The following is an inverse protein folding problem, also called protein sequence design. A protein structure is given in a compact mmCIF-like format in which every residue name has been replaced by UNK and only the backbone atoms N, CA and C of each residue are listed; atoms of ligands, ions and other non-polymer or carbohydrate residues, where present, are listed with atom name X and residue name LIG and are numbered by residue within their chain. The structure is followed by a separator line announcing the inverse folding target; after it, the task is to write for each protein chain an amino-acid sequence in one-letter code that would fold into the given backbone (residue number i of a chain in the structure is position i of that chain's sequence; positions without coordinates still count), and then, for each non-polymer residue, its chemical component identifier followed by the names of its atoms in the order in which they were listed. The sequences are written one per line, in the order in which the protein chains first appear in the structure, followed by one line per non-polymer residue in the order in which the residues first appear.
data_IF_885200393573
#
_entry.id   IF_885200393573
#
_cell.length_a   1.000
_cell.length_b   1.000
_cell.length_c   1.000
_cell.angle_alpha   90.00
_cell.angle_beta   90.00
_cell.angle_gamma   90.00
#
_symmetry.space_group_name_H-M   'P 1'
#
loop_
_entity.id
_entity.type
_entity.pdbx_description
1 polymer ?
#
# COMPACT_ATOMS: atom_id res chain seq x y z
N UNK A 1 7.52 39.15 -10.61
CA UNK A 1 8.31 37.61 -10.35
C UNK A 1 8.06 36.72 -11.70
N UNK A 2 8.80 36.06 -11.59
CA UNK A 2 9.00 34.54 -12.71
C UNK A 2 8.18 33.51 -12.07
N UNK A 3 7.90 32.84 -13.32
CA UNK A 3 7.13 31.59 -13.04
C UNK A 3 8.18 30.82 -12.26
N UNK A 4 9.23 30.69 -12.51
CA UNK A 4 10.50 30.05 -11.14
C UNK A 4 10.11 30.44 -9.96
N UNK A 5 10.04 31.27 -9.71
CA UNK A 5 10.07 31.72 -8.39
C UNK A 5 9.02 31.41 -7.80
N UNK A 6 7.67 31.50 -8.21
CA UNK A 6 6.64 30.91 -7.91
C UNK A 6 6.18 29.40 -7.25
N UNK A 7 7.30 28.41 -8.59
CA UNK A 7 7.19 27.48 -8.23
C UNK A 7 7.92 27.01 -6.99
N UNK A 8 9.04 27.61 -6.82
CA UNK A 8 10.09 26.81 -5.66
C UNK A 8 9.55 27.94 -4.34
N UNK A 9 8.35 28.84 -4.30
CA UNK A 9 7.72 29.51 -3.50
C UNK A 9 6.44 28.46 -3.19
N UNK A 10 5.73 27.85 -3.90
CA UNK A 10 4.50 26.67 -3.97
C UNK A 10 5.46 25.62 -2.73
N UNK A 11 6.44 24.84 -4.13
CA UNK A 11 6.86 24.19 -3.62
C UNK A 11 7.64 24.20 -1.61
N UNK A 12 8.19 25.19 -1.22
CA UNK A 12 8.60 25.18 0.23
C UNK A 12 6.97 25.69 0.93
N UNK A 13 6.55 26.29 0.52
CA UNK A 13 5.10 26.30 1.70
C UNK A 13 4.16 25.25 2.15
N UNK A 14 4.72 24.04 0.61
CA UNK A 14 3.62 22.83 1.05
C UNK A 14 5.37 21.66 1.68
N UNK A 15 6.15 22.16 2.14
CA UNK A 15 6.90 21.27 2.57
C UNK A 15 6.59 20.60 4.05
N UNK A 16 6.24 20.63 5.02
CA UNK A 16 5.35 20.56 6.31
C UNK A 16 4.47 19.56 6.04
N UNK A 17 3.19 19.94 4.79
CA UNK A 17 2.19 19.22 4.47
C UNK A 17 2.55 17.98 4.21
N UNK A 18 3.82 17.84 3.05
CA UNK A 18 4.11 16.80 2.48
C UNK A 18 5.27 16.22 3.29
N UNK A 19 5.21 16.34 3.87
CA UNK A 19 6.20 15.28 5.06
C UNK A 19 5.58 14.51 6.10
N UNK A 20 4.14 15.12 6.41
CA UNK A 20 3.29 15.05 7.32
C UNK A 20 2.25 13.53 6.66
N UNK A 21 2.01 13.98 5.25
CA UNK A 21 1.53 12.84 4.50
C UNK A 21 2.24 11.24 3.72
N UNK A 22 3.82 11.97 3.79
CA UNK A 22 4.74 11.13 4.22
C UNK A 22 4.88 9.92 5.28
N UNK A 23 4.88 10.44 6.27
CA UNK A 23 4.84 9.81 7.78
C UNK A 23 3.93 9.29 8.06
N UNK A 24 2.44 9.81 7.17
CA UNK A 24 1.53 9.08 7.74
C UNK A 24 1.64 7.72 6.30
N UNK A 25 2.01 7.54 5.25
CA UNK A 25 1.54 6.87 4.16
C UNK A 25 2.42 5.98 4.89
N UNK A 26 4.13 5.93 5.13
CA UNK A 26 4.74 4.97 5.53
C UNK A 26 4.66 3.99 6.46
N UNK A 27 3.71 4.95 8.14
CA UNK A 27 3.17 4.99 9.19
C UNK A 27 2.72 3.72 8.61
N UNK A 28 1.25 3.68 7.72
CA UNK A 28 0.24 2.79 7.02
C UNK A 28 0.83 1.76 6.43
N UNK A 29 1.72 2.03 5.58
CA UNK A 29 2.66 0.75 5.46
C UNK A 29 3.38 -0.27 6.03
N UNK A 30 4.03 0.20 7.41
CA UNK A 30 4.61 -0.40 8.08
C UNK A 30 3.53 -1.11 9.08
N UNK A 31 2.73 -0.40 9.65
CA UNK A 31 1.25 -1.09 9.99
C UNK A 31 0.69 -2.80 9.06
N UNK A 32 0.47 -2.41 7.80
CA UNK A 32 0.53 -3.76 7.01
C UNK A 32 1.64 -4.06 7.13
N UNK A 33 2.33 -4.29 7.12
CA UNK A 33 3.52 -5.16 7.46
C UNK A 33 3.62 -6.08 8.71
N UNK A 34 3.20 -5.29 9.84
CA UNK A 34 2.53 -6.08 11.18
C UNK A 34 1.81 -6.85 11.10
N UNK A 35 0.87 -6.58 9.93
CA UNK A 35 -0.48 -7.10 10.45
C UNK A 35 -0.56 -8.03 9.41
N UNK A 36 0.01 -8.24 7.96
CA UNK A 36 0.58 -9.48 7.21
C UNK A 36 1.48 -10.69 8.10
N UNK A 37 2.48 -10.04 9.20
CA UNK A 37 2.77 -11.17 9.85
C UNK A 37 2.14 -11.68 10.77
N UNK A 38 1.11 -11.20 11.23
CA UNK A 38 -0.05 -11.81 12.16
C UNK A 38 -1.24 -12.13 11.71
N UNK A 39 -1.55 -12.30 9.91
CA UNK A 39 -2.40 -12.84 9.53
C UNK A 39 -2.81 -14.02 9.39
N UNK A 40 -1.84 -14.81 9.75
CA UNK A 40 -1.93 -16.37 10.18
C UNK A 40 -2.65 -16.84 11.63
N UNK A 41 -2.56 -16.03 12.36
CA UNK A 41 -3.57 -15.87 14.10
C UNK A 41 -2.73 -15.71 14.84
N UNK A 42 -2.86 -15.95 16.10
CA UNK A 42 -2.29 -15.98 17.18
C UNK A 42 -1.26 -17.19 17.10
N UNK A 43 0.31 -16.72 17.40
CA UNK A 43 1.18 -17.33 17.34
C UNK A 43 1.66 -18.19 16.66
N UNK A 44 1.02 -17.77 15.53
CA UNK A 44 1.60 -18.25 13.76
C UNK A 44 2.38 -17.07 12.90
N UNK A 45 3.16 -16.90 13.36
CA UNK A 45 3.77 -15.40 12.62
C UNK A 45 4.10 -16.15 11.35
N UNK A 46 4.10 -15.24 10.01
CA UNK A 46 4.43 -15.32 8.96
C UNK A 46 6.06 -14.96 8.97
N UNK A 47 7.28 -16.16 9.08
CA UNK A 47 8.01 -15.47 9.60
C UNK A 47 9.07 -14.93 8.37
N UNK A 48 8.65 -15.39 6.75
CA UNK A 48 9.30 -14.92 5.58
C UNK A 48 8.80 -13.73 5.10
N UNK A 49 8.13 -12.62 6.24
CA UNK A 49 7.25 -11.61 5.54
C UNK A 49 8.56 -10.05 5.37
N UNK A 50 8.84 -9.64 4.93
CA UNK A 50 9.97 -8.59 4.69
C UNK A 50 8.74 -7.24 4.02
N UNK A 51 8.95 -5.80 4.21
CA UNK A 51 8.73 -4.74 4.02
C UNK A 51 10.17 -4.05 3.50
N UNK A 52 10.14 -3.41 2.00
CA UNK A 52 10.97 -2.73 1.75
C UNK A 52 10.78 -1.55 1.21
N UNK A 53 10.84 0.19 1.93
CA UNK A 53 10.44 1.22 0.84
C UNK A 53 10.67 0.95 -0.33
N UNK A 54 9.57 1.40 -1.31
CA UNK A 54 10.09 1.11 -2.47
C UNK A 54 9.72 2.96 -3.30
N UNK A 55 10.38 3.36 -4.17
CA UNK A 55 9.80 4.81 -5.03
C UNK A 55 8.67 4.23 -5.83
N UNK A 56 7.48 4.69 -5.39
CA UNK A 56 6.28 4.74 -7.14
C UNK A 56 6.76 4.30 -8.19
N UNK A 57 6.65 4.09 -8.78
CA UNK A 57 7.01 3.53 -10.62
C UNK A 57 6.25 4.67 -11.40
N UNK A 58 5.17 5.15 -10.89
CA UNK A 58 4.42 6.04 -11.61
C UNK A 58 4.99 7.66 -11.45
N UNK A 59 5.66 7.82 -10.14
CA UNK A 59 5.56 9.07 -9.55
C UNK A 59 7.02 10.04 -10.76
N UNK A 60 6.44 10.82 -11.13
CA UNK A 60 7.25 11.72 -12.02
C UNK A 60 8.43 12.84 -11.58
N UNK A 61 7.86 13.90 -10.81
CA UNK A 61 7.82 14.69 -10.00
C UNK A 61 8.99 14.09 -8.59
N UNK A 62 9.54 15.67 -8.46
CA UNK A 62 10.64 16.00 -7.42
C UNK A 62 10.63 16.75 -7.17
N UNK A 63 10.19 16.96 -5.79
CA UNK A 63 9.70 16.75 -4.95
C UNK A 63 8.17 16.09 -4.80
N UNK A 64 7.66 14.91 -4.29
CA UNK A 64 6.07 14.91 -4.80
C UNK A 64 5.14 15.48 -4.56
N UNK A 65 3.81 15.71 -5.05
CA UNK A 65 2.81 16.78 -5.08
C UNK A 65 2.26 16.15 -3.57
N UNK A 66 1.31 16.76 -3.25
CA UNK A 66 0.27 16.22 -2.41
C UNK A 66 -0.47 15.22 -2.65
N UNK A 67 -1.16 14.32 -2.07
CA UNK A 67 -1.73 13.32 -2.41
C UNK A 67 -1.26 12.28 -3.42
N UNK A 68 0.29 12.50 -3.62
CA UNK A 68 0.89 11.28 -4.33
C UNK A 68 1.00 10.35 -3.59
N UNK A 69 1.45 8.93 -4.69
CA UNK A 69 1.31 7.56 -4.08
C UNK A 69 2.62 7.51 -3.53
N UNK A 70 3.13 6.52 -2.34
CA UNK A 70 3.89 5.60 -1.36
C UNK A 70 3.93 4.79 -1.75
N UNK A 71 4.36 3.49 -1.61
CA UNK A 71 4.94 2.42 -1.91
C UNK A 71 6.42 1.74 -1.16
N UNK A 72 5.57 0.45 -0.98
CA UNK A 72 6.61 -0.47 -0.19
C UNK A 72 6.48 -1.98 -0.94
N UNK A 73 7.15 -2.40 -1.22
CA UNK A 73 7.38 -3.98 -1.65
C UNK A 73 7.35 -4.93 0.05
N UNK A 74 6.58 -5.78 -0.71
CA UNK A 74 6.05 -7.03 0.82
C UNK A 74 6.98 -8.12 -0.15
N UNK A 75 7.53 -8.75 0.68
CA UNK A 75 8.12 -9.94 0.60
C UNK A 75 7.35 -10.93 1.15
N UNK A 76 6.47 -11.91 0.52
CA UNK A 76 5.59 -13.25 1.23
C UNK A 76 5.81 -13.90 0.55
N UNK A 77 7.28 -14.85 1.54
CA UNK A 77 7.88 -15.75 0.79
C UNK A 77 8.63 -16.02 -0.36
N UNK A 78 8.10 -16.61 -1.47
CA UNK A 78 8.20 -16.38 -3.01
C UNK A 78 7.62 -15.30 -3.31
N UNK A 79 6.70 -14.86 -3.22
CA UNK A 79 6.10 -13.96 -3.94
C UNK A 79 6.26 -12.08 -3.44
N UNK A 80 7.02 -11.48 -4.31
CA UNK A 80 6.50 -9.97 -3.85
C UNK A 80 5.43 -9.02 -4.35
N UNK A 81 4.74 -8.25 -3.56
CA UNK A 81 4.08 -7.72 -4.12
C UNK A 81 4.38 -6.23 -3.77
N UNK A 82 4.14 -4.83 -5.00
CA UNK A 82 4.51 -4.24 -4.76
C UNK A 82 2.53 -3.69 -4.11
N UNK A 83 2.78 -2.55 -3.03
CA UNK A 83 1.53 -2.18 -2.20
C UNK A 83 1.91 -0.40 -2.26
N UNK A 84 1.12 0.07 -3.17
CA UNK A 84 1.17 1.75 -3.01
C UNK A 84 -0.03 2.05 -2.66
N UNK A 85 -0.03 3.28 -1.59
CA UNK A 85 -0.81 4.27 -0.69
C UNK A 85 -1.00 5.19 -0.77
N UNK A 86 -1.78 6.50 -0.69
CA UNK A 86 -2.27 7.86 -0.99
C UNK A 86 -3.28 7.67 0.21
N UNK A 87 -3.17 9.20 0.74
CA UNK A 87 -4.34 9.78 1.91
C UNK A 87 -5.27 10.64 0.52
N UNK A 88 -6.71 10.20 0.86
CA UNK A 88 -7.44 11.07 -0.39
C UNK A 88 -9.15 10.76 0.75
N UNK A 89 -9.03 12.21 1.45
CA UNK A 89 -10.62 12.58 2.12
C UNK A 89 -10.37 12.03 3.31
N UNK A 90 -8.78 12.27 4.48
CA UNK A 90 -8.65 11.46 5.57
C UNK A 90 -8.98 9.62 5.70
N UNK A 91 -9.09 9.29 4.42
CA UNK A 91 -9.34 7.96 4.36
C UNK A 91 -7.59 7.46 3.41
N UNK A 92 -6.86 6.42 3.64
CA UNK A 92 -5.80 6.01 3.03
C UNK A 92 -6.96 5.18 1.69
N UNK A 93 -6.10 5.24 0.35
CA UNK A 93 -6.54 4.48 -0.50
C UNK A 93 -5.19 4.19 -1.30
N UNK A 94 -5.18 2.20 -1.06
CA UNK A 94 -4.40 1.70 -1.86
C UNK A 94 -4.66 0.58 -3.28
N UNK A 95 -3.94 -0.01 -3.77
CA UNK A 95 -3.44 -0.64 -4.71
C UNK A 95 -2.22 -1.58 -4.63
N UNK A 96 -2.80 -2.82 -4.74
CA UNK A 96 -1.91 -4.37 -4.42
C UNK A 96 -2.07 -5.04 -5.93
N UNK A 97 -1.07 -5.40 -6.71
CA UNK A 97 -0.96 -6.70 -7.71
C UNK A 97 -1.97 -5.76 -8.83
N UNK A 98 -2.87 -6.40 -9.42
CA UNK A 98 -3.24 -5.99 -11.09
C UNK A 98 -4.28 -4.93 -10.78
N UNK A 99 -4.50 -3.98 -9.75
CA UNK A 99 -5.28 -2.91 -9.71
C UNK A 99 -6.66 -3.04 -8.90
N UNK A 100 -6.79 -4.01 -7.72
CA UNK A 100 -7.68 -4.21 -7.06
C UNK A 100 -7.19 -3.11 -5.98
N UNK A 101 -8.26 -2.19 -5.59
CA UNK A 101 -7.82 -0.80 -4.86
C UNK A 101 -8.41 -1.41 -3.62
N UNK A 102 -7.79 -0.69 -2.71
CA UNK A 102 -8.67 -0.76 -1.28
C UNK A 102 -8.55 0.53 -0.72
N UNK A 103 -9.24 0.61 0.28
CA UNK A 103 -9.32 2.17 1.12
C UNK A 103 -10.02 1.56 2.57
N UNK A 104 -9.25 1.90 3.40
CA UNK A 104 -9.45 2.07 4.95
C UNK A 104 -9.81 3.33 5.51
N UNK A 105 -11.14 3.44 5.62
CA UNK A 105 -11.63 4.87 6.57
C UNK A 105 -10.98 4.97 8.08
N UNK A 106 -11.19 4.06 8.65
CA UNK A 106 -10.48 3.86 9.76
C UNK A 106 -9.28 3.27 9.90
N UNK A 107 -8.19 3.66 10.45
CA UNK A 107 -7.02 3.05 10.27
C UNK A 107 -6.86 2.30 12.08
N UNK A 108 -7.59 1.29 12.12
CA UNK A 108 -7.71 0.54 13.36
C UNK A 108 -6.83 -0.79 13.30
N UNK A 109 -6.30 -1.84 14.29
CA UNK A 109 -5.85 -3.09 13.97
C UNK A 109 -6.46 -3.59 13.39
N UNK A 110 -7.65 -3.89 14.13
CA UNK A 110 -8.81 -5.42 13.44
C UNK A 110 -8.98 -4.55 11.43
N UNK A 111 -8.83 -3.41 10.76
CA UNK A 111 -8.99 -2.83 9.59
C UNK A 111 -7.99 -3.28 8.89
N UNK A 112 -6.72 -3.14 9.23
CA UNK A 112 -5.68 -3.37 8.89
C UNK A 112 -5.36 -4.92 9.01
N UNK A 113 -5.63 -5.51 9.58
CA UNK A 113 -5.48 -7.43 9.97
C UNK A 113 -6.27 -8.01 8.63
N UNK A 114 -7.39 -7.11 9.02
CA UNK A 114 -8.17 -7.47 7.51
C UNK A 114 -8.52 -7.48 5.78
N UNK A 115 -7.36 -6.41 5.91
CA UNK A 115 -6.68 -5.80 4.59
C UNK A 115 -5.81 -6.73 4.35
N UNK A 116 -4.84 -7.19 5.37
CA UNK A 116 -3.87 -8.10 5.22
C UNK A 116 -4.47 -9.52 4.87
N UNK A 117 -5.17 -10.23 5.82
CA UNK A 117 -6.01 -11.00 5.20
C UNK A 117 -6.67 -11.17 4.00
N UNK A 118 -6.93 -9.98 3.60
CA UNK A 118 -7.44 -9.81 1.87
C UNK A 118 -6.60 -9.99 1.00
N UNK A 119 -5.71 -9.31 1.17
CA UNK A 119 -4.18 -9.03 0.45
C UNK A 119 -3.63 -10.68 0.50
N UNK A 120 -4.00 -11.34 1.22
CA UNK A 120 -3.49 -12.69 1.10
C UNK A 120 -4.33 -13.72 -0.11
N UNK A 121 -5.53 -13.34 0.24
CA UNK A 121 -6.45 -14.18 -0.57
C UNK A 121 -6.08 -13.91 -1.86
N UNK A 122 -6.46 -12.20 -2.32
CA UNK A 122 -6.05 -12.25 -3.22
C UNK A 122 -4.95 -12.43 -3.75
N UNK A 123 -3.91 -12.60 -3.54
CA UNK A 123 -2.45 -13.07 -3.71
C UNK A 123 -2.61 -14.63 -4.67
N UNK A 124 -3.06 -14.99 -3.32
CA UNK A 124 -3.49 -16.73 -3.71
C UNK A 124 -4.37 -17.10 -4.47
N UNK A 125 -5.17 -16.27 -5.36
CA UNK A 125 -6.07 -16.56 -5.98
C UNK A 125 -5.42 -15.70 -7.39
N UNK A 126 -4.51 -15.14 -7.70
CA UNK A 126 -3.70 -14.67 -8.84
C UNK A 126 -3.01 -15.55 -9.16
N UNK A 127 -2.23 -16.12 -8.05
CA UNK A 127 -1.65 -17.67 -8.66
C UNK A 127 -2.17 -19.06 -8.76
N UNK A 128 -3.05 -19.00 -7.67
CA UNK A 128 -3.90 -20.56 -8.35
C UNK A 128 -5.22 -20.42 -9.08
N UNK A 129 -5.11 -19.64 -10.20
CA UNK A 129 -6.05 -19.46 -10.99
C UNK A 129 -7.52 -18.93 -10.51
N UNK A 130 -8.53 -18.64 -10.74
CA UNK A 130 -9.76 -18.96 -10.79
C UNK A 130 -10.22 -20.60 -11.25
N UNK A 131 -10.01 -21.00 -9.85
CA UNK A 131 -10.51 -22.87 -9.55
C UNK A 131 -11.75 -22.67 -10.17
N UNK A 132 -12.12 -22.66 -11.77
CA UNK A 132 -12.96 -22.94 -12.59
C UNK A 132 -13.92 -23.67 -12.14
N UNK A 133 -14.93 -23.98 -11.27
CA UNK A 133 -15.93 -24.99 -11.04
C UNK A 133 -16.34 -25.40 -12.57
N UNK A 134 -16.02 -26.04 -12.63
CA UNK A 134 -16.36 -26.57 -14.64
C UNK A 134 -15.83 -28.38 -14.33
N UNK A 135 -16.16 -28.65 -13.57
CA UNK A 135 -16.12 -30.12 -13.99
C UNK A 135 -18.07 -31.21 -13.28
N UNK A 136 -18.90 -30.17 -13.95
CA UNK A 136 -20.16 -31.19 -13.61
C UNK A 136 -19.74 -31.42 -15.22
N UNK A 137 -20.60 -32.86 -15.82
CA UNK A 137 -20.65 -33.31 -16.64
C UNK A 137 -19.76 -33.93 -17.48
N UNK A 138 -19.75 -35.35 -17.23
CA UNK A 138 -20.01 -36.41 -17.69
C UNK A 138 -20.78 -37.63 -16.95
#
# INVERSE_FOLDING_TARGET
MSSFDELQAVIRRGAQARQAEVQACEGFLTLLYHALRAASGPGLPLNNVSMDPAPDPQEVLRPAPLGSWHAARYRLGLCEVLVRVRRVDGAFRGEYGLGEGFRVDDVTEESVLRLARQLLRDVIQMYGGAQEDGAHLN
#
